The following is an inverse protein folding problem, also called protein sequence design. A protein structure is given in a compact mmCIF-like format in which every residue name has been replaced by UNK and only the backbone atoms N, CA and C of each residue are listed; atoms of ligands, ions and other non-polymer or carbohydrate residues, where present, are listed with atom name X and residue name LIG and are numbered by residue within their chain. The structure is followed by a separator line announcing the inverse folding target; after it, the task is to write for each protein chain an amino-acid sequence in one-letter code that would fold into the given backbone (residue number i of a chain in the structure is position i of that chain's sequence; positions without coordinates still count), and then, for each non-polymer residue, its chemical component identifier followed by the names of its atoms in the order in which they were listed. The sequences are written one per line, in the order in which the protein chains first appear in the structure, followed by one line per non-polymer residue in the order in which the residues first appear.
data_IF_251308800519
#
_entry.id   IF_251308800519
#
_cell.length_a   1.000
_cell.length_b   1.000
_cell.length_c   1.000
_cell.angle_alpha   90.00
_cell.angle_beta   90.00
_cell.angle_gamma   90.00
#
_symmetry.space_group_name_H-M   'P 1'
#
loop_
_entity.id
_entity.type
_entity.pdbx_description
1 polymer ?
#
# COMPACT_ATOMS: atom_id res chain seq x y z
N UNK A 1 -17.13 13.42 2.24
CA UNK A 1 -15.40 13.65 2.25
C UNK A 1 -14.58 12.51 2.61
N UNK A 2 -13.65 11.90 1.70
CA UNK A 2 -12.47 11.43 2.43
C UNK A 2 -11.52 11.94 2.90
N UNK A 3 -11.72 11.73 4.57
CA UNK A 3 -10.29 12.04 5.56
C UNK A 3 -8.86 10.75 5.49
N UNK A 4 -8.07 11.57 4.80
CA UNK A 4 -6.69 10.86 4.77
C UNK A 4 -5.82 11.63 5.99
N UNK A 5 -5.27 10.33 6.53
CA UNK A 5 -4.34 10.06 7.45
C UNK A 5 -3.34 10.33 7.26
N UNK A 6 -1.95 11.25 7.87
CA UNK A 6 -0.51 11.41 7.27
C UNK A 6 0.16 9.76 7.66
N UNK A 7 0.76 9.71 6.78
CA UNK A 7 1.65 8.27 7.07
C UNK A 7 3.24 8.85 7.52
N UNK A 8 3.76 7.84 8.26
CA UNK A 8 5.75 8.55 8.83
C UNK A 8 6.39 8.71 7.35
N UNK A 9 6.02 8.54 6.60
CA UNK A 9 6.97 8.76 4.60
C UNK A 9 6.17 10.13 4.68
N UNK A 10 7.12 10.94 4.04
CA UNK A 10 6.71 12.07 3.51
C UNK A 10 6.21 12.20 2.40
N UNK A 11 4.67 12.33 2.01
CA UNK A 11 3.76 12.64 0.88
C UNK A 11 2.85 10.84 0.72
N UNK A 12 3.40 10.25 2.13
CA UNK A 12 2.19 8.88 1.75
C UNK A 12 1.04 9.33 2.94
N UNK A 13 -0.06 8.62 2.54
CA UNK A 13 -1.27 9.32 3.50
C UNK A 13 -2.10 7.60 2.87
N UNK A 14 -3.06 7.75 4.40
CA UNK A 14 -3.88 6.19 4.24
C UNK A 14 -5.08 6.95 4.85
N UNK A 15 -5.95 5.99 4.33
CA UNK A 15 -7.73 5.87 4.77
C UNK A 15 -7.64 4.39 5.20
N UNK A 16 -8.70 4.39 6.23
CA UNK A 16 -8.58 2.67 7.04
C UNK A 16 -10.45 3.14 6.52
N UNK A 17 -10.25 1.85 5.61
CA UNK A 17 -11.75 1.74 5.48
C UNK A 17 -12.32 0.33 6.05
N UNK A 18 -11.83 -0.33 6.61
CA UNK A 18 -12.06 -1.89 7.33
C UNK A 18 -10.81 -2.02 8.54
N UNK A 19 -11.15 -2.15 9.91
CA UNK A 19 -9.79 -2.43 10.55
C UNK A 19 -10.59 -4.18 11.55
N UNK A 20 -10.46 -5.08 10.62
CA UNK A 20 -10.75 -6.55 11.50
C UNK A 20 -9.78 -7.02 12.65
N UNK A 21 -9.96 -6.51 13.89
CA UNK A 21 -8.79 -6.62 14.82
C UNK A 21 -9.53 -8.41 15.16
N UNK A 22 -10.77 -8.69 15.15
CA UNK A 22 -10.56 -10.12 15.13
C UNK A 22 -9.65 -11.29 14.48
N UNK A 23 -9.81 -10.53 13.10
CA UNK A 23 -8.71 -11.82 12.48
C UNK A 23 -7.19 -10.52 12.01
N UNK A 24 -7.06 -9.79 12.37
CA UNK A 24 -5.67 -8.65 12.59
C UNK A 24 -5.40 -8.66 11.16
N UNK A 25 -6.43 -8.08 10.50
CA UNK A 25 -6.19 -7.84 8.81
C UNK A 25 -6.94 -5.88 8.86
N UNK A 26 -6.43 -5.80 7.62
CA UNK A 26 -6.94 -3.96 7.81
C UNK A 26 -7.22 -4.06 6.06
N UNK A 27 -7.95 -2.82 5.40
CA UNK A 27 -8.04 -3.15 4.26
C UNK A 27 -8.03 -1.44 4.14
N UNK A 28 -7.05 -0.85 3.46
CA UNK A 28 -7.13 0.72 3.60
C UNK A 28 -6.62 1.00 2.09
N UNK A 29 -6.85 2.31 1.63
CA UNK A 29 -6.77 3.27 0.44
C UNK A 29 -5.00 4.04 0.93
N UNK A 30 -4.05 3.44 -0.02
CA UNK A 30 -3.32 4.52 0.29
C UNK A 30 -2.66 5.60 -0.88
N UNK A 31 -2.35 6.99 -0.85
CA UNK A 31 -2.07 7.77 -1.54
C UNK A 31 -1.01 8.02 -1.52
N UNK A 32 0.20 7.92 -2.82
CA UNK A 32 1.32 8.54 -2.35
C UNK A 32 1.76 9.69 -3.49
N UNK A 33 1.75 11.02 -2.91
CA UNK A 33 2.39 12.07 -3.85
C UNK A 33 3.34 11.29 -4.96
N UNK A 34 3.28 12.48 -6.35
CA UNK A 34 4.46 12.27 -7.01
C UNK A 34 5.82 12.23 -6.57
N UNK A 35 6.60 11.30 -6.82
CA UNK A 35 7.75 11.15 -6.62
C UNK A 35 8.10 10.34 -4.93
N UNK A 36 7.11 10.04 -4.61
CA UNK A 36 7.35 9.23 -3.20
C UNK A 36 7.85 8.04 -3.18
N UNK A 37 8.47 7.42 -2.27
CA UNK A 37 8.69 6.84 -1.79
C UNK A 37 8.27 5.89 -0.71
N UNK A 38 8.28 4.93 -0.40
CA UNK A 38 7.60 4.26 1.22
C UNK A 38 8.59 3.12 1.52
N UNK A 39 9.00 2.84 2.89
CA UNK A 39 9.86 2.14 3.33
C UNK A 39 9.13 0.99 3.16
N UNK A 40 10.38 -0.44 2.85
CA UNK A 40 10.02 -1.41 3.07
C UNK A 40 9.76 -1.97 3.85
N UNK A 41 9.38 -3.20 4.12
CA UNK A 41 9.40 -3.61 5.29
C UNK A 41 8.36 -5.48 5.41
N UNK A 42 9.14 -6.22 5.89
CA UNK A 42 8.79 -7.77 6.05
C UNK A 42 6.69 -7.49 6.66
N UNK A 43 6.37 -8.37 5.59
CA UNK A 43 4.95 -8.49 6.17
C UNK A 43 4.42 -9.61 7.07
N UNK A 44 3.74 -9.26 8.02
CA UNK A 44 3.65 -9.71 9.05
C UNK A 44 2.29 -11.10 8.97
N UNK A 45 1.50 -10.35 7.70
CA UNK A 45 0.91 -11.93 6.69
C UNK A 45 0.86 -11.34 5.48
N UNK A 46 -0.04 -12.05 4.85
CA UNK A 46 -0.71 -12.10 3.05
C UNK A 46 -0.68 -10.43 3.66
N UNK A 47 -0.61 -9.55 2.07
CA UNK A 47 -0.21 -8.71 1.33
C UNK A 47 -1.29 -8.27 0.21
N UNK A 48 -2.02 -7.61 -0.05
CA UNK A 48 -2.61 -7.62 -1.75
C UNK A 48 -2.60 -6.53 -1.63
N UNK A 49 -2.50 -5.93 -3.00
CA UNK A 49 -2.69 -4.82 -3.81
C UNK A 49 -2.78 -4.57 -4.71
N UNK A 50 -3.81 -3.29 -5.44
CA UNK A 50 -4.10 -3.00 -6.24
C UNK A 50 -4.67 -1.58 -6.61
N UNK A 51 -4.27 -1.45 -7.71
CA UNK A 51 -3.56 0.18 -8.51
C UNK A 51 -5.30 0.72 -8.77
N UNK A 52 -5.45 1.86 -7.73
CA UNK A 52 -6.63 2.26 -8.66
C UNK A 52 -6.79 3.65 -9.42
N UNK A 53 -5.18 4.16 -9.33
CA UNK A 53 -5.08 5.21 -10.20
C UNK A 53 -3.14 5.46 -10.17
N UNK A 54 -3.05 5.88 -11.08
CA UNK A 54 -1.50 6.27 -11.00
C UNK A 54 -0.76 5.17 -11.36
N UNK A 55 0.89 5.28 -10.96
CA UNK A 55 1.74 4.08 -10.93
C UNK A 55 2.49 3.26 -9.96
N UNK A 56 3.03 2.48 -9.25
CA UNK A 56 3.05 2.36 -8.37
C UNK A 56 4.57 0.97 -8.95
N UNK A 57 5.40 1.46 -8.41
CA UNK A 57 6.57 0.53 -8.89
C UNK A 57 6.73 -0.32 -7.57
N UNK A 58 6.99 -1.72 -7.77
CA UNK A 58 7.22 -2.73 -6.84
C UNK A 58 7.91 -3.77 -7.18
N UNK A 59 9.30 -4.56 -6.17
CA UNK A 59 9.78 -5.38 -7.16
C UNK A 59 10.55 -5.66 -8.32
N UNK A 60 10.86 -3.72 -8.96
CA UNK A 60 11.28 -3.46 -10.36
C UNK A 60 9.88 -4.25 -11.26
N UNK A 61 8.90 -4.32 -10.93
CA UNK A 61 7.68 -4.26 -11.95
C UNK A 61 6.86 -2.85 -11.67
N UNK A 62 6.68 -2.33 -12.71
CA UNK A 62 5.88 -0.95 -13.00
C UNK A 62 4.32 -1.35 -12.53
N UNK A 63 3.63 -1.13 -12.09
CA UNK A 63 1.81 -1.50 -11.79
C UNK A 63 1.11 0.08 -11.94
N UNK A 64 0.15 -0.46 -12.70
CA UNK A 64 -0.67 0.71 -13.44
C UNK A 64 -2.17 0.45 -12.91
N UNK A 65 -2.47 1.28 -13.35
CA UNK A 65 -4.79 1.30 -12.80
C UNK A 65 -4.75 -0.76 -13.32
N UNK A 66 -5.63 -0.81 -12.28
CA UNK A 66 -5.77 -2.37 -12.39
C UNK A 66 -4.93 -3.24 -12.00
N UNK A 67 -3.63 -2.89 -11.60
CA UNK A 67 -2.51 -4.07 -11.86
C UNK A 67 -2.53 -4.27 -10.34
N UNK A 68 -2.34 -6.09 -10.13
CA UNK A 68 -2.91 -6.24 -8.52
C UNK A 68 -1.20 -7.51 -8.44
N UNK A 69 -0.86 -6.88 -7.39
CA UNK A 69 -0.03 -8.12 -6.91
C UNK A 69 -0.35 -8.32 -5.24
N UNK A 70 -0.14 -9.70 -5.48
CA UNK A 70 -0.14 -10.65 -3.78
C UNK A 70 1.52 -10.82 -3.49
N UNK A 71 2.01 -9.86 -1.86
CA UNK A 71 2.73 -10.66 -1.35
C UNK A 71 2.47 -11.43 0.01
N UNK A 72 3.34 -12.88 -0.34
CA UNK A 72 2.49 -13.31 0.88
C UNK A 72 3.31 -13.60 2.14
N UNK A 73 2.78 -14.10 2.91
CA UNK A 73 3.60 -13.17 4.73
C UNK A 73 4.60 -13.75 4.42
N UNK A 74 5.87 -12.90 5.22
CA UNK A 74 6.97 -12.90 5.35
C UNK A 74 7.64 -12.13 3.90
N UNK A 75 7.31 -12.43 3.05
CA UNK A 75 7.37 -11.63 1.96
C UNK A 75 8.11 -9.81 1.99
N UNK A 76 9.03 -10.01 1.17
CA UNK A 76 8.70 -8.37 0.75
C UNK A 76 9.12 -7.88 -0.38
N UNK A 77 8.83 -6.61 -0.93
CA UNK A 77 8.18 -6.16 -2.40
C UNK A 77 9.77 -5.24 -2.61
N UNK A 78 10.36 -4.90 -1.82
CA UNK A 78 11.16 -3.85 -2.22
C UNK A 78 10.74 -2.55 -1.33
N UNK A 79 11.27 -0.99 -2.02
CA UNK A 79 11.05 -0.22 -1.54
C UNK A 79 10.01 0.73 -2.86
N UNK A 80 8.46 0.75 -2.04
CA UNK A 80 7.65 1.13 -3.42
C UNK A 80 7.89 3.02 -3.93
N UNK A 81 7.56 2.69 -4.97
CA UNK A 81 8.28 4.31 -5.65
C UNK A 81 6.71 4.75 -6.69
N UNK A 82 6.33 5.93 -6.80
CA UNK A 82 5.86 5.98 -7.33
C UNK A 82 6.57 7.76 -8.39
N UNK A 83 6.27 7.10 -9.81
CA UNK A 83 6.58 9.03 -10.32
C UNK A 83 5.48 9.78 -10.46
N UNK A 84 4.22 9.30 -10.85
CA UNK A 84 3.08 10.23 -11.14
C UNK A 84 2.41 10.49 -10.39
N UNK A 85 2.68 9.45 -8.99
CA UNK A 85 1.33 9.25 -7.69
C UNK A 85 0.51 8.26 -7.88
N UNK A 86 -0.10 7.86 -7.16
CA UNK A 86 -1.05 6.86 -6.84
C UNK A 86 -2.07 6.63 -5.76
N UNK A 87 -3.11 6.09 -6.30
CA UNK A 87 -4.06 5.68 -5.03
C UNK A 87 -3.99 3.89 -4.95
N UNK A 88 -3.91 3.49 -3.97
CA UNK A 88 -3.54 1.90 -4.27
C UNK A 88 -4.48 1.22 -3.00
N UNK A 89 -5.58 0.52 -3.06
CA UNK A 89 -6.20 -0.40 -2.50
C UNK A 89 -5.44 -1.40 -1.55
N UNK A 90 -5.20 -1.67 -0.39
CA UNK A 90 -4.41 -2.11 0.42
C UNK A 90 -5.08 -3.15 1.13
N UNK A 91 -4.88 -4.59 1.39
CA UNK A 91 -5.54 -5.67 2.12
C UNK A 91 -3.95 -6.15 2.69
N UNK A 92 -4.55 -6.11 4.31
CA UNK A 92 -2.88 -6.40 4.49
C UNK A 92 -3.07 -7.32 6.16
N UNK A 93 -1.80 -7.74 6.92
CA UNK A 93 -1.84 -7.78 8.38
C UNK A 93 -1.80 -6.65 8.93
N UNK A 94 -2.11 -6.27 10.02
CA UNK A 94 -1.84 -5.60 11.16
C UNK A 94 -0.81 -6.28 12.41
N UNK A 95 0.03 -5.18 12.63
CA UNK A 95 1.22 -5.50 13.59
C UNK A 95 0.76 -5.57 15.21
N UNK A 96 0.67 -6.24 15.56
CA UNK A 96 -0.11 -6.91 17.06
C UNK A 96 0.69 -5.51 17.85
#
# INVERSE_FOLDING_TARGET
DIEWQDLPAPGARVRNLFIDKTRGRATLLIKLEPGTAFPDHEHPDVEECLVLEGDLELGGRVMRRFDYMRIPKGGQHGTPRTTNGCIVLVTCGIAA
#
